data_IF_014844453908
#
_entry.id   IF_014844453908
#
_cell.length_a   1.000
_cell.length_b   1.000
_cell.length_c   1.000
_cell.angle_alpha   90.00
_cell.angle_beta   90.00
_cell.angle_gamma   90.00
#
_symmetry.space_group_name_H-M   'P 1'
#
loop_
_entity.id
_entity.type
_entity.pdbx_description
1 polymer ?
#
# COMPACT_ATOMS: atom_id res chain seq x y z
N UNK A 1 -3.29 -24.30 39.15
CA UNK A 1 -3.20 -25.08 37.98
C UNK A 1 -3.27 -23.93 36.69
N UNK A 2 -2.44 -23.82 36.25
CA UNK A 2 -2.15 -22.84 35.05
C UNK A 2 -1.92 -24.12 33.47
N UNK A 3 -2.53 -23.65 32.37
CA UNK A 3 -1.92 -24.44 31.17
C UNK A 3 -1.47 -23.14 30.75
N UNK A 4 -0.34 -23.45 29.46
CA UNK A 4 0.50 -22.80 29.02
C UNK A 4 0.30 -23.08 27.16
N UNK A 5 0.67 -22.19 26.32
CA UNK A 5 0.50 -21.70 25.49
C UNK A 5 1.69 -22.90 24.26
N UNK A 6 1.61 -23.37 23.17
CA UNK A 6 2.54 -23.16 21.98
C UNK A 6 2.48 -22.94 20.95
N UNK A 7 3.41 -22.09 20.31
CA UNK A 7 3.11 -22.39 18.83
C UNK A 7 3.92 -22.90 18.37
N UNK A 8 3.69 -23.21 16.47
CA UNK A 8 4.50 -23.59 15.81
C UNK A 8 4.81 -23.06 14.81
N UNK A 9 6.60 -22.88 14.84
CA UNK A 9 7.68 -22.52 14.09
C UNK A 9 8.31 -23.49 13.55
N UNK A 10 8.49 -23.77 11.93
CA UNK A 10 9.45 -25.01 11.27
C UNK A 10 10.21 -24.24 10.70
N UNK A 11 11.75 -24.51 11.26
CA UNK A 11 13.70 -24.38 10.76
C UNK A 11 13.47 -25.31 10.30
N UNK A 12 14.05 -25.73 9.21
CA UNK A 12 15.03 -27.13 8.21
C UNK A 12 16.59 -26.27 8.20
N UNK A 13 17.52 -27.24 9.18
CA UNK A 13 18.63 -26.96 8.50
C UNK A 13 19.73 -28.18 7.67
N UNK A 14 20.78 -27.83 7.50
CA UNK A 14 21.30 -28.70 6.40
C UNK A 14 22.42 -28.72 7.07
N UNK A 15 23.61 -30.32 7.03
CA UNK A 15 24.85 -30.26 7.43
C UNK A 15 25.64 -29.56 6.40
N UNK A 16 26.65 -28.53 6.32
CA UNK A 16 28.00 -28.40 6.17
C UNK A 16 28.40 -28.70 4.77
N UNK A 17 29.18 -27.82 4.10
CA UNK A 17 30.93 -27.26 4.26
C UNK A 17 30.63 -25.52 3.52
N UNK A 18 31.86 -24.74 3.85
CA UNK A 18 32.50 -23.75 3.72
C UNK A 18 31.48 -22.65 3.73
N UNK A 19 31.80 -21.70 4.69
CA UNK A 19 30.95 -20.68 5.45
C UNK A 19 30.97 -19.29 4.76
N UNK A 20 29.96 -19.00 4.11
CA UNK A 20 29.19 -17.81 4.14
C UNK A 20 28.25 -17.62 5.28
N UNK A 21 28.28 -17.06 6.05
CA UNK A 21 27.20 -17.00 7.28
C UNK A 21 25.99 -16.26 6.21
N UNK A 22 24.63 -16.72 6.07
CA UNK A 22 23.54 -15.69 6.14
C UNK A 22 23.12 -15.41 7.29
N UNK A 23 23.75 -13.96 7.85
CA UNK A 23 22.87 -13.29 8.33
C UNK A 23 21.58 -13.25 8.10
N UNK A 24 20.32 -13.79 8.44
CA UNK A 24 18.96 -13.75 8.27
C UNK A 24 18.73 -12.66 8.71
N UNK A 25 18.82 -11.34 8.25
CA UNK A 25 18.79 -10.27 7.96
C UNK A 25 17.02 -9.91 7.77
N UNK A 26 16.53 -9.52 9.39
CA UNK A 26 15.06 -8.98 10.13
C UNK A 26 14.51 -8.08 9.01
N UNK A 27 14.71 -8.07 7.00
CA UNK A 27 13.91 -7.22 6.96
C UNK A 27 12.85 -6.95 7.80
N UNK A 28 12.67 -5.59 7.83
CA UNK A 28 11.73 -5.13 8.66
C UNK A 28 10.54 -5.17 7.70
N UNK A 29 9.47 -6.19 7.77
CA UNK A 29 8.04 -6.00 6.91
C UNK A 29 7.15 -4.69 7.26
N UNK A 30 7.63 -4.35 6.34
CA UNK A 30 6.75 -3.00 6.12
C UNK A 30 5.02 -3.54 5.98
N UNK A 31 3.82 -3.05 6.69
CA UNK A 31 2.76 -3.17 6.25
C UNK A 31 2.05 -4.22 5.27
N UNK A 32 1.23 -5.01 6.03
CA UNK A 32 0.18 -5.60 5.54
C UNK A 32 -0.78 -5.47 4.09
N UNK A 33 -0.32 -6.82 3.45
CA UNK A 33 -0.83 -6.91 1.91
C UNK A 33 -1.11 -5.67 1.01
N UNK A 34 -0.51 -5.76 -0.10
CA UNK A 34 -1.21 -4.80 -1.45
C UNK A 34 -2.24 -4.67 -1.02
N UNK A 35 -3.51 -3.44 -0.22
CA UNK A 35 -4.45 -3.27 -0.64
C UNK A 35 -5.63 -3.96 -0.57
N UNK A 36 -6.32 -5.22 -0.31
CA UNK A 36 -6.85 -6.25 -0.98
C UNK A 36 -8.48 -5.67 -1.32
N UNK A 37 -8.76 -4.46 -0.99
CA UNK A 37 -9.85 -4.17 -1.33
C UNK A 37 -9.45 -3.15 -2.56
N UNK A 38 -8.22 -2.64 -3.08
CA UNK A 38 -8.25 -1.87 -4.19
C UNK A 38 -8.44 0.16 -3.36
N UNK A 39 -9.01 0.17 -2.22
CA UNK A 39 -9.02 1.14 -1.79
C UNK A 39 -8.23 2.62 -2.36
N UNK A 40 -8.21 3.65 -2.91
CA UNK A 40 -8.04 4.79 -3.82
C UNK A 40 -7.40 4.22 -5.14
N UNK A 41 -7.94 3.28 -5.47
CA UNK A 41 -7.83 2.79 -7.21
C UNK A 41 -8.76 3.85 -7.76
N UNK A 42 -8.58 3.70 -9.54
CA UNK A 42 -9.32 4.52 -10.67
C UNK A 42 -10.40 3.07 -10.43
N UNK A 43 -10.19 2.01 -10.37
CA UNK A 43 -10.92 0.97 -10.99
C UNK A 43 -10.82 -0.27 -9.82
N UNK A 44 -11.54 0.00 -8.67
CA UNK A 44 -11.65 -0.93 -7.00
C UNK A 44 -11.89 -2.25 -7.44
N UNK A 45 -12.89 -2.23 -8.50
CA UNK A 45 -13.87 -3.20 -8.59
C UNK A 45 -13.01 -4.27 -9.80
N UNK A 46 -12.30 -3.97 -10.42
CA UNK A 46 -11.60 -4.26 -11.16
C UNK A 46 -10.23 -5.28 -10.59
N UNK A 47 -9.73 -4.30 -10.01
CA UNK A 47 -8.51 -4.72 -8.52
C UNK A 47 -9.00 -5.81 -7.71
N UNK A 48 -10.15 -5.49 -6.99
CA UNK A 48 -10.61 -6.88 -6.38
C UNK A 48 -10.53 -8.21 -6.78
N UNK A 49 -11.64 -8.06 -8.31
CA UNK A 49 -11.84 -9.16 -8.69
C UNK A 49 -10.42 -10.34 -9.37
N UNK A 50 -9.49 -9.04 -10.38
CA UNK A 50 -8.36 -9.77 -10.46
C UNK A 50 -7.49 -9.80 -9.26
N UNK A 51 -7.52 -9.48 -8.21
CA UNK A 51 -6.83 -9.98 -7.10
C UNK A 51 -7.09 -11.13 -6.16
N UNK A 52 -8.57 -11.09 -6.21
CA UNK A 52 -9.23 -12.86 -5.73
C UNK A 52 -8.77 -13.46 -6.94
N UNK A 53 -8.87 -13.36 -8.14
CA UNK A 53 -8.90 -14.18 -9.08
C UNK A 53 -7.35 -14.84 -8.96
N UNK A 54 -6.57 -14.16 -8.84
CA UNK A 54 -4.68 -14.80 -9.25
C UNK A 54 -4.49 -15.27 -7.63
N UNK A 55 -5.56 -14.89 -6.51
CA UNK A 55 -5.52 -15.54 -4.90
C UNK A 55 -5.91 -17.51 -5.33
N UNK A 56 -6.63 -17.34 -5.86
CA UNK A 56 -7.70 -18.66 -6.38
C UNK A 56 -6.26 -19.25 -7.15
N UNK A 57 -5.97 -18.89 -8.20
CA UNK A 57 -4.73 -19.29 -9.36
C UNK A 57 -3.63 -20.21 -8.55
N UNK A 58 -3.27 -19.05 -7.54
CA UNK A 58 -2.11 -19.41 -6.57
C UNK A 58 -2.52 -20.89 -5.59
N UNK A 59 -3.99 -20.98 -4.87
CA UNK A 59 -3.90 -22.15 -4.87
C UNK A 59 -4.03 -23.09 -5.25
N UNK A 60 -4.64 -23.20 -6.29
CA UNK A 60 -4.53 -24.15 -7.68
C UNK A 60 -3.36 -24.49 -7.92
N UNK A 61 -2.59 -23.74 -8.18
CA UNK A 61 -1.29 -24.05 -8.61
C UNK A 61 -0.33 -24.68 -7.63
N UNK A 62 -0.42 -24.68 -6.08
CA UNK A 62 0.15 -24.84 -5.04
C UNK A 62 0.00 -26.46 -4.75
N UNK A 63 -1.36 -26.37 -5.16
CA UNK A 63 -1.93 -27.92 -5.09
C UNK A 63 -1.47 -28.91 -6.13
N UNK A 64 -1.39 -28.07 -7.32
CA UNK A 64 -0.69 -29.03 -8.18
C UNK A 64 1.11 -28.96 -7.46
N UNK A 65 1.72 -28.37 -7.22
CA UNK A 65 2.63 -28.94 -6.58
C UNK A 65 3.11 -29.85 -5.22
N UNK A 66 2.37 -30.33 -4.80
CA UNK A 66 2.11 -30.71 -3.73
C UNK A 66 1.74 -32.36 -3.59
N UNK A 67 1.47 -32.84 -4.73
CA UNK A 67 0.99 -34.54 -5.60
C UNK A 67 1.78 -35.25 -4.93
N UNK A 68 3.29 -35.40 -4.65
CA UNK A 68 4.30 -36.85 -4.38
C UNK A 68 5.34 -36.12 -3.41
N UNK A 69 5.26 -35.01 -3.14
CA UNK A 69 6.67 -34.60 -2.47
C UNK A 69 6.27 -32.86 -2.21
N UNK A 70 6.66 -32.28 -1.72
CA UNK A 70 6.28 -30.57 -1.91
C UNK A 70 7.59 -30.35 -2.49
N UNK A 71 7.70 -29.86 -4.45
CA UNK A 71 8.57 -29.45 -5.09
C UNK A 71 8.94 -28.13 -4.94
N UNK A 72 9.71 -27.49 -4.30
CA UNK A 72 10.27 -26.23 -3.75
C UNK A 72 10.43 -25.15 -4.99
N UNK A 73 10.86 -26.01 -5.94
CA UNK A 73 10.83 -25.20 -7.41
C UNK A 73 9.66 -24.63 -7.87
N UNK A 74 8.69 -25.96 -7.98
CA UNK A 74 7.26 -25.20 -8.06
C UNK A 74 6.54 -24.64 -7.35
N UNK A 75 6.25 -24.53 -6.02
CA UNK A 75 5.69 -23.74 -5.07
C UNK A 75 6.27 -22.01 -5.36
N UNK A 76 7.63 -22.24 -5.72
CA UNK A 76 8.42 -20.75 -5.69
C UNK A 76 7.90 -20.14 -7.13
N UNK A 77 8.07 -21.31 -8.37
CA UNK A 77 6.96 -20.60 -9.13
C UNK A 77 5.82 -20.16 -9.35
N UNK A 78 5.08 -20.93 -8.67
CA UNK A 78 3.71 -20.65 -8.07
C UNK A 78 3.33 -19.24 -7.24
N UNK A 79 4.36 -18.92 -6.63
CA UNK A 79 4.71 -17.59 -5.77
C UNK A 79 4.57 -16.20 -6.99
N UNK A 80 6.09 -16.53 -7.60
CA UNK A 80 6.25 -15.50 -8.77
C UNK A 80 5.03 -15.17 -9.76
N UNK A 81 4.77 -16.15 -9.94
CA UNK A 81 3.46 -15.93 -11.06
C UNK A 81 2.45 -15.04 -10.94
N UNK A 82 1.75 -15.72 -9.13
CA UNK A 82 0.60 -15.06 -8.40
C UNK A 82 1.47 -13.07 -8.13
N UNK A 83 2.54 -13.01 -7.78
CA UNK A 83 3.02 -11.79 -7.12
C UNK A 83 2.91 -11.15 -8.63
N UNK A 84 3.47 -11.46 -9.97
CA UNK A 84 3.40 -10.61 -11.03
C UNK A 84 2.20 -10.49 -11.13
N UNK A 85 1.16 -11.17 -10.92
CA UNK A 85 -0.06 -10.78 -11.86
C UNK A 85 -1.40 -10.35 -10.98
N UNK A 86 -0.70 -10.25 -9.75
CA UNK A 86 -1.40 -9.36 -8.17
C UNK A 86 -0.63 -7.94 -8.54
N UNK A 87 0.78 -7.92 -9.21
CA UNK A 87 1.00 -6.64 -9.14
C UNK A 87 0.69 -6.13 -10.79
N UNK A 88 -0.15 -6.63 -11.73
CA UNK A 88 -0.54 -6.55 -12.88
C UNK A 88 -1.93 -5.94 -13.15
N UNK A 89 -2.89 -6.41 -11.70
CA UNK A 89 -3.94 -5.84 -11.03
C UNK A 89 -4.05 -4.59 -10.40
N UNK A 90 -2.69 -4.13 -9.62
CA UNK A 90 -2.80 -2.66 -9.24
C UNK A 90 -2.46 -2.44 -10.43
N UNK A 91 -1.38 -2.42 -11.63
CA UNK A 91 -1.16 -1.30 -12.67
C UNK A 91 -2.50 -1.24 -13.58
N UNK A 92 -3.30 -2.13 -13.49
CA UNK A 92 -4.31 -2.40 -14.38
C UNK A 92 -5.43 -1.13 -13.75
N UNK A 93 -5.52 -1.48 -12.51
CA UNK A 93 -6.97 -1.05 -11.88
C UNK A 93 -6.58 0.14 -11.04
N UNK A 94 -5.27 0.43 -10.31
CA UNK A 94 -4.46 1.45 -9.69
C UNK A 94 -4.07 1.92 -10.30
N UNK A 95 -3.88 2.28 -11.27
CA UNK A 95 -2.87 3.28 -12.39
C UNK A 95 -2.58 4.71 -12.45
N UNK A 96 -4.00 5.38 -11.55
CA UNK A 96 -4.10 6.73 -10.38
C UNK A 96 -2.79 6.48 -9.46
N UNK A 97 -2.31 5.47 -8.76
CA UNK A 97 -1.26 5.53 -7.13
C UNK A 97 -0.10 5.04 -7.80
N UNK A 98 0.50 5.08 -9.57
CA UNK A 98 1.32 4.13 -9.54
C UNK A 98 3.15 5.33 -8.86
N UNK A 99 3.07 6.37 -9.11
CA UNK A 99 4.11 7.08 -8.30
C UNK A 99 3.78 7.34 -6.97
N UNK A 100 2.41 7.06 -6.00
CA UNK A 100 2.76 7.18 -4.34
C UNK A 100 3.59 6.28 -4.01
N UNK A 101 4.03 6.73 -2.77
CA UNK A 101 5.07 5.65 -1.80
C UNK A 101 4.30 4.14 -1.43
N UNK A 102 3.22 4.18 -1.60
CA UNK A 102 2.00 2.62 -1.86
C UNK A 102 3.05 1.83 -2.45
N UNK A 103 2.61 2.29 -4.24
CA UNK A 103 2.99 1.86 -4.87
C UNK A 103 4.41 1.43 -5.22
N UNK A 104 5.25 2.18 -4.94
CA UNK A 104 6.68 2.44 -5.38
C UNK A 104 7.52 1.28 -4.12
N UNK A 105 7.04 1.24 -2.73
CA UNK A 105 7.23 0.18 -1.51
C UNK A 105 6.72 -1.08 -2.57
N UNK A 106 5.68 -1.77 -2.96
CA UNK A 106 5.40 -2.31 -2.84
C UNK A 106 5.84 -3.29 -4.66
N UNK A 107 6.49 -2.41 -5.51
CA UNK A 107 7.54 -2.74 -6.76
C UNK A 107 8.64 -2.86 -6.09
N UNK A 108 9.20 -2.49 -5.10
CA UNK A 108 10.47 -2.50 -4.21
C UNK A 108 10.40 -4.05 -3.90
N UNK A 109 9.33 -4.36 -3.01
CA UNK A 109 8.85 -5.52 -1.83
C UNK A 109 8.91 -6.77 -3.61
N UNK A 110 8.32 -6.30 -4.72
CA UNK A 110 8.17 -7.64 -5.57
C UNK A 110 9.67 -7.93 -6.12
N UNK A 111 10.41 -7.08 -6.78
CA UNK A 111 12.04 -6.90 -7.02
C UNK A 111 12.43 -7.82 -5.58
N UNK A 112 12.97 -7.39 -4.55
CA UNK A 112 13.32 -8.07 -3.75
C UNK A 112 12.91 -9.81 -3.15
N UNK A 113 11.07 -10.08 -3.39
CA UNK A 113 11.06 -10.45 -2.59
C UNK A 113 11.22 -12.01 -4.27
N UNK A 114 11.13 -12.11 -5.12
CA UNK A 114 11.67 -12.35 -6.69
C UNK A 114 13.15 -12.16 -7.05
N UNK A 115 13.74 -12.19 -6.69
CA UNK A 115 15.11 -11.71 -6.39
C UNK A 115 15.51 -11.16 -7.97
N UNK A 116 14.88 -10.29 -8.52
CA UNK A 116 14.98 -9.51 -9.74
C UNK A 116 16.33 -8.54 -9.94
N UNK A 117 17.02 -9.12 -10.87
CA UNK A 117 17.93 -7.58 -11.25
C UNK A 117 17.90 -6.33 -11.89
N UNK A 118 17.81 -5.33 -11.39
CA UNK A 118 17.59 -4.03 -11.32
C UNK A 118 17.96 -3.27 -12.45
N UNK A 119 18.27 -4.11 -13.69
CA UNK A 119 19.09 -3.63 -15.12
C UNK A 119 17.98 -3.67 -15.97
N UNK A 120 16.80 -4.20 -16.13
CA UNK A 120 15.50 -3.84 -16.98
C UNK A 120 14.62 -3.45 -16.63
N UNK A 121 13.36 -3.03 -17.16
CA UNK A 121 11.92 -2.23 -16.90
C UNK A 121 11.38 -3.50 -16.68
N UNK A 122 11.79 -4.33 -15.31
CA UNK A 122 10.91 -5.10 -14.61
C UNK A 122 9.53 -4.95 -14.13
N UNK A 123 9.59 -3.58 -13.64
CA UNK A 123 8.41 -3.43 -13.25
C UNK A 123 8.00 -2.09 -13.56
N UNK A 124 6.80 -1.41 -14.18
CA UNK A 124 6.41 -0.87 -14.49
C UNK A 124 6.76 0.36 -13.77
N UNK A 125 6.71 1.63 -14.20
CA UNK A 125 6.47 3.12 -13.02
C UNK A 125 7.55 3.27 -12.07
N UNK A 126 8.17 2.30 -12.23
CA UNK A 126 9.69 1.86 -10.83
C UNK A 126 11.09 2.44 -12.09
N UNK A 127 11.89 2.97 -11.15
CA UNK A 127 11.28 3.90 -10.28
C UNK A 127 10.61 5.14 -10.92
N UNK A 128 9.71 6.32 -10.79
CA UNK A 128 9.30 6.85 -11.16
C UNK A 128 9.78 7.97 -11.60
N UNK A 129 9.22 9.14 -12.47
CA UNK A 129 10.33 10.20 -13.77
C UNK A 129 10.25 11.03 -12.44
N UNK A 130 11.19 11.83 -12.76
CA UNK A 130 11.93 12.93 -11.66
C UNK A 130 10.33 13.89 -11.62
N UNK A 131 9.87 13.94 -10.78
CA UNK A 131 9.07 15.51 -10.10
C UNK A 131 7.67 14.80 -10.72
N UNK A 132 7.54 13.68 -10.45
CA UNK A 132 6.19 13.00 -10.94
C UNK A 132 5.03 13.68 -10.44
N UNK A 133 3.89 13.76 -10.41
CA UNK A 133 2.86 14.12 -9.52
C UNK A 133 2.45 13.07 -8.61
N UNK A 134 2.01 13.46 -7.45
CA UNK A 134 1.56 12.10 -6.66
C UNK A 134 2.78 11.66 -6.31
N UNK A 135 3.92 11.91 -6.73
CA UNK A 135 5.08 10.82 -6.16
C UNK A 135 5.38 10.87 -5.02
N UNK A 136 6.18 9.71 -4.18
CA UNK A 136 6.63 10.00 -2.96
C UNK A 136 7.42 10.84 -2.86
N UNK A 137 7.62 10.87 -1.73
CA UNK A 137 8.37 12.22 -1.16
C UNK A 137 9.95 11.93 -1.37
N UNK A 138 10.23 10.67 -1.33
CA UNK A 138 11.95 10.06 -1.74
C UNK A 138 11.68 9.22 -3.04
N UNK A 139 12.11 9.16 -4.01
CA UNK A 139 12.67 8.42 -5.09
C UNK A 139 13.72 6.83 -4.67
N UNK A 140 12.63 6.36 -4.14
CA UNK A 140 13.04 5.21 -3.24
C UNK A 140 13.83 4.12 -4.18
N UNK A 141 12.85 3.83 -5.49
CA UNK A 141 13.52 3.33 -5.96
C UNK A 141 14.97 3.11 -6.90
N UNK A 142 15.35 5.54 -7.15
CA UNK A 142 16.26 4.95 -6.90
C UNK A 142 17.56 5.30 -5.70
N UNK A 143 16.93 5.26 -4.77
CA UNK A 143 17.51 5.05 -3.32
C UNK A 143 18.10 3.60 -3.54
N UNK A 144 17.14 2.77 -3.44
CA UNK A 144 17.74 1.40 -3.64
C UNK A 144 18.41 0.79 -5.31
N UNK A 145 18.26 1.85 -5.78
CA UNK A 145 19.22 1.17 -7.03
C UNK A 145 20.41 1.33 -6.87
N UNK A 146 21.18 2.25 -6.37
CA UNK A 146 21.89 2.69 -5.71
C UNK A 146 22.87 2.01 -4.89
N UNK A 147 21.92 1.12 -4.39
CA UNK A 147 22.42 -0.06 -2.80
C UNK A 147 23.08 -1.26 -4.07
N UNK A 148 22.07 -1.48 -5.18
CA UNK A 148 21.89 -2.65 -5.22
C UNK A 148 21.54 -3.27 -6.77
N UNK A 149 22.64 -1.71 -7.82
CA UNK A 149 23.14 -1.94 -9.19
C UNK A 149 24.27 -2.83 -8.42
N UNK A 150 24.54 -4.28 -8.32
CA UNK A 150 25.59 -5.35 -8.45
C UNK A 150 25.44 -5.57 -10.13
N UNK A 151 26.57 -5.41 -10.65
CA UNK A 151 26.86 -6.28 -11.87
C UNK A 151 27.15 -7.41 -10.86
N UNK A 152 27.14 -8.61 -11.95
CA UNK A 152 27.74 -9.81 -11.41
C UNK A 152 29.07 -9.48 -10.47
N UNK A 153 29.48 -8.53 -11.15
CA UNK A 153 30.96 -8.62 -10.34
C UNK A 153 30.59 -6.37 -9.98
N UNK A 154 31.59 -6.78 -8.43
CA UNK A 154 31.92 -5.09 -8.37
C UNK A 154 32.14 -4.39 -8.99
N UNK A 155 31.83 -3.46 -9.24
CA UNK A 155 32.80 -1.89 -10.09
C UNK A 155 34.22 -2.00 -9.81
N UNK A 156 34.78 -2.33 -8.87
CA UNK A 156 35.98 -2.57 -8.95
C UNK A 156 36.66 -3.58 -9.18
N UNK A 157 36.03 -4.89 -9.51
CA UNK A 157 36.27 -5.72 -10.65
C UNK A 157 36.92 -4.92 -11.87
N UNK A 158 36.00 -4.25 -12.59
CA UNK A 158 35.81 -3.53 -13.79
C UNK A 158 37.25 -2.44 -13.77
N UNK A 159 37.75 -1.47 -12.16
CA UNK A 159 38.05 -0.24 -12.76
C UNK A 159 39.65 -1.07 -11.82
N UNK A 160 39.78 -2.23 -11.33
CA UNK A 160 41.25 -2.56 -10.80
C UNK A 160 41.42 -4.22 -11.23
N UNK A 161 40.60 -5.10 -11.74
CA UNK A 161 40.75 -6.11 -11.99
C UNK A 161 40.47 -7.24 -11.21
N UNK A 162 40.62 -8.42 -10.77
CA UNK A 162 40.26 -9.30 -9.64
C UNK A 162 41.47 -9.71 -9.24
N UNK A 163 40.78 -9.76 -7.54
CA UNK A 163 42.58 -10.27 -6.69
C UNK A 163 43.06 -8.92 -6.29
N UNK A 164 44.06 -8.69 -4.83
CA UNK A 164 44.40 -8.20 -4.93
C UNK A 164 44.13 -6.90 -3.16
N UNK A 165 44.85 -6.32 -3.16
CA UNK A 165 45.08 -5.24 -1.42
C UNK A 165 44.07 -4.03 -3.06
N UNK A 166 44.66 -3.84 -4.41
CA UNK A 166 43.73 -2.63 -4.89
C UNK A 166 41.91 -3.25 -5.05
N UNK A 167 42.11 -4.02 -5.23
CA UNK A 167 39.81 -4.65 -5.47
C UNK A 167 39.73 -4.33 -3.96
N UNK A 168 40.19 -5.27 -2.85
CA UNK A 168 39.90 -4.60 -1.66
C UNK A 168 40.07 -3.16 -1.11
N UNK A 169 40.54 -2.21 -1.83
CA UNK A 169 40.84 -1.16 -1.44
C UNK A 169 39.83 -0.41 -1.95
N UNK A 170 39.33 -0.76 -2.97
CA UNK A 170 38.34 -0.12 -4.17
C UNK A 170 36.92 -1.12 -3.89
N UNK A 171 36.92 -1.91 -3.11
CA UNK A 171 35.83 -2.05 -2.53
C UNK A 171 35.08 -1.54 -1.38
N UNK A 172 36.17 -0.77 -0.16
CA UNK A 172 35.85 0.29 0.86
C UNK A 172 35.36 1.44 -0.03
N UNK A 173 35.69 1.96 -0.99
CA UNK A 173 35.35 3.48 -1.77
C UNK A 173 33.96 2.99 -2.46
N UNK A 174 33.62 1.80 -3.55
CA UNK A 174 32.25 1.17 -3.38
C UNK A 174 31.41 1.07 -2.34
N UNK A 175 31.32 0.29 -1.14
CA UNK A 175 30.53 1.01 0.03
C UNK A 175 30.07 2.21 0.44
N UNK A 176 31.30 3.30 0.25
CA UNK A 176 30.72 4.51 0.58
C UNK A 176 30.26 5.07 -0.33
N UNK A 177 30.36 4.74 -2.04
CA UNK A 177 29.75 5.26 -2.72
C UNK A 177 28.41 4.84 -3.06
N UNK A 178 27.80 3.81 -2.24
CA UNK A 178 26.60 3.04 -2.41
C UNK A 178 25.97 3.52 -1.42
N UNK A 179 26.28 3.65 -0.46
CA UNK A 179 25.50 4.53 1.23
C UNK A 179 24.83 5.91 0.93
N UNK A 180 26.34 6.60 0.01
CA UNK A 180 26.19 8.00 -0.04
C UNK A 180 25.40 8.31 -1.33
N UNK A 181 25.46 7.44 -2.33
CA UNK A 181 23.97 7.89 -3.66
C UNK A 181 22.63 7.73 -3.23
N UNK A 182 22.95 6.40 -2.17
CA UNK A 182 21.34 6.52 -1.39
C UNK A 182 20.57 7.18 -0.33
N UNK A 183 21.72 8.07 -0.01
CA UNK A 183 21.55 9.47 1.18
C UNK A 183 21.24 10.67 -0.01
N UNK A 184 21.71 10.81 -1.18
CA UNK A 184 21.80 11.40 -1.60
C UNK A 184 20.63 11.99 -2.17
N UNK A 185 20.33 10.95 -2.94
CA UNK A 185 18.80 10.17 -3.53
C UNK A 185 17.45 10.86 -2.15
N UNK A 186 17.64 10.38 -1.81
CA UNK A 186 16.76 10.38 -0.31
C UNK A 186 17.40 11.49 1.39
N UNK A 187 17.30 12.70 0.93
CA UNK A 187 18.58 13.09 2.48
C UNK A 187 17.59 13.54 3.71
N UNK A 188 16.37 13.38 3.64
CA UNK A 188 15.82 13.33 4.80
C UNK A 188 14.94 12.64 5.09
N UNK A 189 14.60 11.01 4.50
CA UNK A 189 14.09 10.08 4.51
C UNK A 189 14.60 8.84 5.28
N UNK A 190 13.91 8.40 6.60
CA UNK A 190 13.99 7.11 7.27
C UNK A 190 14.36 5.97 5.64
N UNK A 191 16.04 5.35 5.39
CA UNK A 191 16.01 4.62 4.93
C UNK A 191 16.20 3.20 5.44
N UNK A 192 15.74 3.01 6.84
CA UNK A 192 15.38 1.43 7.18
C UNK A 192 14.19 0.51 6.68
N UNK A 193 13.36 1.56 5.88
CA UNK A 193 12.59 1.27 5.04
C UNK A 193 13.20 -0.06 3.86
N UNK A 194 14.47 0.49 3.38
CA UNK A 194 15.15 -0.09 2.33
C UNK A 194 16.52 -1.13 2.63
N UNK A 195 16.45 -1.08 4.34
CA UNK A 195 17.66 -1.88 4.56
C UNK A 195 18.84 -1.26 4.66
N UNK A 196 18.82 0.23 4.34
CA UNK A 196 20.49 0.61 4.36
C UNK A 196 20.74 0.82 5.55
N UNK A 197 20.34 0.62 6.97
CA UNK A 197 20.95 0.81 8.20
C UNK A 197 21.39 -0.85 8.22
N UNK A 198 20.74 -1.82 7.69
CA UNK A 198 21.61 -3.85 7.71
C UNK A 198 22.73 -3.36 6.79
N UNK A 199 22.58 -2.85 5.70
CA UNK A 199 23.78 -2.53 4.80
C UNK A 199 24.92 -2.12 5.26
N UNK A 200 24.61 -0.27 5.81
CA UNK A 200 25.90 -0.19 6.78
C UNK A 200 26.31 -0.87 7.65
N UNK A 201 25.84 -1.37 8.31
CA UNK A 201 26.16 -2.40 9.53
C UNK A 201 26.93 -3.54 8.82
N UNK A 202 26.78 -4.20 8.11
CA UNK A 202 27.64 -5.33 7.32
C UNK A 202 28.65 -4.18 6.27
N UNK A 203 28.99 -3.33 5.86
CA UNK A 203 30.20 -2.64 5.17
C UNK A 203 31.08 -2.37 6.55
N UNK A 204 30.63 -1.68 7.46
CA UNK A 204 31.33 -1.10 8.73
C UNK A 204 32.06 -2.40 9.49
N UNK A 205 31.28 -3.68 9.69
CA UNK A 205 31.67 -4.55 10.30
C UNK A 205 32.72 -5.42 9.27
N UNK A 206 32.72 -5.42 8.28
CA UNK A 206 33.73 -6.07 7.32
C UNK A 206 34.65 -4.99 6.78
N UNK A 207 35.00 -3.65 7.34
CA UNK A 207 35.98 -2.87 7.08
C UNK A 207 37.25 -3.71 7.83
N UNK A 208 37.12 -3.79 9.47
CA UNK A 208 38.24 -4.36 10.18
C UNK A 208 38.12 -6.02 9.72
N UNK A 209 37.92 -6.78 8.81
CA UNK A 209 38.16 -7.81 8.18
C UNK A 209 38.59 -7.74 7.13
N UNK A 210 39.19 -6.34 6.85
CA UNK A 210 40.04 -6.39 5.03
C UNK A 210 41.38 -6.26 5.68
N UNK A 211 42.37 -7.37 5.43
CA UNK A 211 43.29 -6.79 5.50
C UNK A 211 44.70 -5.48 5.00
N UNK A 212 43.55 -4.90 4.81
CA UNK A 212 43.67 -3.45 4.14
C UNK A 212 42.82 -2.15 4.96
N UNK A 213 43.55 -1.16 5.32
CA UNK A 213 43.13 -0.17 5.98
C UNK A 213 41.89 0.78 5.46
N UNK A 214 40.83 0.30 5.16
CA UNK A 214 40.01 1.03 4.38
C UNK A 214 39.76 2.48 5.07
N UNK A 215 40.01 2.58 6.43
CA UNK A 215 39.48 4.27 7.02
C UNK A 215 40.08 5.42 6.25
N UNK A 216 41.67 5.55 5.83
CA UNK A 216 40.89 6.24 4.91
C UNK A 216 40.70 6.82 3.67
N UNK A 217 40.68 5.88 2.99
CA UNK A 217 39.94 5.45 1.86
C UNK A 217 38.30 5.70 2.07
N UNK A 218 37.22 5.84 3.15
CA UNK A 218 36.19 6.02 3.63
C UNK A 218 35.34 7.33 3.46
N UNK A 219 36.65 8.30 2.30
CA UNK A 219 36.18 9.48 2.19
C UNK A 219 36.30 10.00 0.34
N UNK A 220 35.39 10.39 0.01
CA UNK A 220 34.91 11.23 -0.99
C UNK A 220 36.47 11.22 -1.90
N UNK A 221 37.43 11.95 -2.03
CA UNK A 221 38.17 12.65 -2.39
C UNK A 221 39.19 11.61 -2.92
N UNK A 222 39.79 10.59 -1.77
CA UNK A 222 40.84 9.70 -2.03
C UNK A 222 39.51 8.45 -3.14
N UNK A 223 38.56 8.38 -2.82
CA UNK A 223 37.70 7.27 -3.60
C UNK A 223 38.34 7.41 -5.27
N UNK A 224 37.87 9.15 -5.46
CA UNK A 224 37.52 9.72 -6.70
C UNK A 224 38.88 9.74 -7.09
N UNK A 225 40.28 10.20 -6.73
CA UNK A 225 41.62 9.94 -7.18
C UNK A 225 42.00 9.28 -7.35
N UNK A 226 42.13 8.07 -6.80
CA UNK A 226 42.77 6.85 -7.16
C UNK A 226 41.67 6.12 -7.74
N UNK A 227 40.46 5.78 -7.80
CA UNK A 227 39.93 4.43 -8.29
C UNK A 227 39.27 5.51 -9.64
N UNK A 228 39.16 6.71 -9.79
CA UNK A 228 37.93 7.57 -10.43
C UNK A 228 36.94 7.23 -9.97
N UNK A 229 36.22 6.97 -8.76
CA UNK A 229 34.70 6.46 -8.91
C UNK A 229 34.02 7.22 -8.66
N UNK A 230 32.82 7.31 -9.27
CA UNK A 230 31.86 8.58 -9.21
C UNK A 230 30.85 7.78 -8.40
N UNK A 231 29.90 8.74 -8.13
CA UNK A 231 28.80 8.69 -7.47
C UNK A 231 27.63 8.64 -8.66
N UNK A 232 26.52 7.23 -8.29
CA UNK A 232 25.01 7.01 -9.04
C UNK A 232 24.60 8.38 -9.00
N UNK A 233 24.50 9.18 -8.08
CA UNK A 233 23.46 10.46 -7.20
C UNK A 233 23.69 11.11 -6.26
N UNK A 234 23.80 12.55 -6.73
CA UNK A 234 24.37 14.06 -5.72
C UNK A 234 25.71 13.91 -5.87
N UNK A 235 26.57 14.65 -4.94
CA UNK A 235 27.69 15.06 -4.93
C UNK A 235 28.49 14.66 -4.09
N UNK A 236 27.91 14.50 -2.86
CA UNK A 236 28.76 14.30 -1.25
C UNK A 236 28.76 12.61 -0.94
N UNK A 237 30.11 12.67 -1.04
CA UNK A 237 30.23 11.03 0.11
C UNK A 237 29.90 11.58 1.28
N UNK A 238 29.55 9.92 2.11
CA UNK A 238 29.51 9.92 3.25
C UNK A 238 30.78 9.16 3.71
N UNK A 239 31.74 9.83 4.87
CA UNK A 239 32.20 8.56 5.69
C UNK A 239 31.68 7.70 6.16
N UNK A 240 31.63 6.26 6.24
CA UNK A 240 30.88 5.38 6.98
C UNK A 240 31.43 5.49 8.41
N UNK A 241 32.68 5.43 8.69
CA UNK A 241 33.35 5.50 10.23
C UNK A 241 32.76 6.98 10.56
N UNK A 242 32.10 8.06 10.69
CA UNK A 242 31.85 9.20 11.02
C UNK A 242 30.46 9.93 10.28
N UNK A 243 29.46 9.07 10.15
CA UNK A 243 28.48 10.46 9.62
C UNK A 243 28.37 11.48 10.29
N UNK A 244 27.68 12.80 9.71
CA UNK A 244 27.08 13.84 10.36
C UNK A 244 26.02 13.70 10.92
N UNK A 245 25.45 14.45 11.92
CA UNK A 245 24.30 14.04 13.17
C UNK A 245 23.32 14.45 11.75
N UNK A 246 22.10 13.52 11.98
CA UNK A 246 21.06 13.21 11.51
C UNK A 246 21.17 12.83 10.01
N UNK A 247 22.01 12.06 9.53
CA UNK A 247 22.13 10.90 8.25
C UNK A 247 22.48 9.92 8.52
N UNK A 248 21.79 8.75 7.93
CA UNK A 248 20.49 9.27 7.20
C UNK A 248 19.30 10.08 7.83
N UNK A 249 18.68 10.45 7.24
CA UNK A 249 17.53 11.35 7.84
C UNK A 249 16.15 10.34 8.36
N UNK A 250 15.28 10.82 8.97
CA UNK A 250 14.48 10.23 9.80
C UNK A 250 13.16 10.31 9.42
N UNK A 251 12.94 11.20 8.07
CA UNK A 251 11.26 11.54 8.23
C UNK A 251 10.97 9.90 7.42
N UNK A 252 9.56 9.61 7.94
CA UNK A 252 8.94 9.21 7.08
C UNK A 252 8.30 9.80 5.52
N UNK A 253 8.33 8.37 4.78
CA UNK A 253 7.83 8.98 3.48
C UNK A 253 6.16 8.92 3.43
N UNK A 254 5.93 10.10 2.62
CA UNK A 254 4.45 10.59 2.12
C UNK A 254 4.16 11.15 1.05
N UNK A 255 3.15 11.20 0.19
CA UNK A 255 3.21 11.34 -1.26
C UNK A 255 3.22 12.69 -1.47
N UNK A 256 3.17 13.04 -2.36
CA UNK A 256 3.40 14.86 -2.51
C UNK A 256 2.74 15.33 -3.88
N UNK A 257 2.05 15.75 -3.52
CA UNK A 257 0.85 16.51 -4.51
C UNK A 257 0.08 15.31 -4.98
N UNK A 258 -1.21 15.90 -5.99
CA UNK A 258 -2.20 14.65 -6.37
C UNK A 258 -2.14 14.19 -8.04
N UNK A 259 -1.90 13.17 -8.08
CA UNK A 259 -1.91 12.20 -9.77
C UNK A 259 -3.06 12.71 -9.88
N UNK A 260 -3.28 14.21 -11.10
CA UNK A 260 -4.38 14.03 -11.85
C UNK A 260 -4.61 13.62 -13.18
N UNK A 261 -3.56 13.36 -13.85
CA UNK A 261 -3.45 13.31 -14.90
C UNK A 261 -2.29 12.19 -15.52
N UNK A 262 -2.09 11.49 -16.43
CA UNK A 262 -1.32 10.47 -16.97
C UNK A 262 -0.44 11.19 -18.00
N UNK A 263 0.69 11.21 -17.62
CA UNK A 263 1.69 11.92 -19.20
C UNK A 263 2.19 10.26 -19.63
N UNK A 264 1.46 10.68 -21.00
CA UNK A 264 1.31 9.33 -22.08
C UNK A 264 0.12 9.06 -22.93
N UNK A 265 0.22 7.81 -23.85
CA UNK A 265 -0.67 7.48 -24.47
C UNK A 265 -1.99 7.09 -23.48
N UNK A 266 -3.22 7.37 -24.18
CA UNK A 266 -4.06 6.30 -23.05
C UNK A 266 -4.34 5.47 -23.46
N UNK A 267 -3.51 4.46 -23.97
CA UNK A 267 -3.54 2.80 -24.08
C UNK A 267 -1.87 2.60 -24.04
N UNK A 268 -1.42 1.83 -23.43
CA UNK A 268 -0.09 1.25 -23.57
C UNK A 268 -0.25 -0.04 -23.35
N UNK A 269 0.47 -1.05 -23.41
CA UNK A 269 1.10 -2.60 -23.35
C UNK A 269 2.33 -2.42 -22.36
N UNK A 270 1.94 -3.02 -21.34
CA UNK A 270 2.82 -3.29 -20.07
C UNK A 270 3.16 -4.61 -20.09
N UNK A 271 4.63 -4.44 -20.11
CA UNK A 271 5.30 -5.78 -19.99
C UNK A 271 6.09 -5.97 -18.62
N UNK A 272 5.61 -7.13 -17.66
CA UNK A 272 6.38 -7.27 -16.65
C UNK A 272 7.14 -8.66 -16.88
N UNK A 273 8.10 -8.67 -15.19
CA UNK A 273 8.67 -10.16 -15.51
C UNK A 273 8.19 -11.33 -15.44
N UNK A 274 8.30 -12.41 -15.80
CA UNK A 274 8.02 -14.03 -16.08
C UNK A 274 6.86 -13.69 -17.68
N UNK A 275 6.79 -12.79 -18.59
CA UNK A 275 6.27 -12.67 -19.40
C UNK A 275 4.56 -12.10 -19.20
N UNK A 276 4.55 -11.95 -18.43
CA UNK A 276 3.16 -11.00 -18.06
C UNK A 276 2.86 -9.75 -19.05
N UNK A 277 2.05 -9.46 -19.72
CA UNK A 277 1.38 -8.44 -20.51
C UNK A 277 -0.06 -8.35 -20.57
N UNK A 278 -0.15 -7.11 -20.42
CA UNK A 278 -1.76 -6.60 -20.26
C UNK A 278 -1.74 -5.12 -20.58
N UNK A 279 -2.83 -5.06 -21.61
CA UNK A 279 -3.22 -3.46 -22.11
C UNK A 279 -3.57 -2.52 -21.23
N UNK A 280 -3.17 -1.80 -20.53
CA UNK A 280 -4.05 -0.47 -19.55
C UNK A 280 -4.34 0.79 -20.62
N UNK A 281 -5.36 0.94 -20.31
CA UNK A 281 -6.45 2.18 -20.65
C UNK A 281 -6.37 2.97 -19.77
N UNK A 282 -6.12 4.61 -19.54
CA UNK A 282 -5.60 5.48 -18.56
C UNK A 282 -6.22 6.38 -19.24
N UNK A 283 -6.99 7.44 -18.12
CA UNK A 283 -8.27 8.05 -18.53
C UNK A 283 -8.03 9.57 -17.75
N UNK A 284 -8.39 10.86 -17.84
CA UNK A 284 -8.22 11.44 -16.87
C UNK A 284 -9.05 11.43 -15.90
N UNK A 285 -8.59 11.33 -14.27
CA UNK A 285 -9.47 11.72 -13.13
C UNK A 285 -9.55 12.45 -12.33
N UNK A 286 -10.69 12.82 -12.13
CA UNK A 286 -11.23 13.33 -10.86
C UNK A 286 -11.97 12.83 -10.22
N UNK A 287 -11.57 13.35 -8.60
CA UNK A 287 -12.46 12.67 -7.42
C UNK A 287 -13.86 13.23 -7.58
N UNK A 288 -14.09 12.24 -7.88
CA UNK A 288 -16.07 12.38 -8.55
C UNK A 288 -16.52 12.33 -7.03
N UNK A 289 -17.38 13.36 -7.24
CA UNK A 289 -18.78 13.78 -6.68
C UNK A 289 -19.34 12.86 -5.69
N UNK A 290 -20.08 12.92 -4.59
CA UNK A 290 -21.21 12.89 -3.80
C UNK A 290 -20.83 12.15 -2.50
N UNK A 291 -19.63 12.10 -1.45
CA UNK A 291 -18.88 11.87 -0.28
C UNK A 291 -17.60 12.11 -0.47
N UNK A 292 -17.35 13.19 0.85
CA UNK A 292 -15.93 13.40 0.56
C UNK A 292 -15.12 12.53 1.90
N UNK A 293 -14.19 11.69 1.69
CA UNK A 293 -13.97 10.65 1.99
C UNK A 293 -12.06 11.45 2.28
N UNK A 294 -12.47 11.89 4.02
CA UNK A 294 -11.01 12.76 5.03
C UNK A 294 -10.22 11.76 5.87
N UNK A 295 -8.98 12.28 5.52
CA UNK A 295 -7.80 11.21 6.42
C UNK A 295 -8.21 11.24 7.82
N UNK A 296 -8.95 12.11 8.63
CA UNK A 296 -9.20 12.54 9.66
C UNK A 296 -10.52 13.42 9.70
N UNK A 297 -11.38 13.74 11.04
CA UNK A 297 -11.82 14.62 11.56
C UNK A 297 -11.20 16.42 11.24
N UNK A 298 -9.76 16.13 12.11
CA UNK A 298 -9.61 17.28 12.50
C UNK A 298 -8.58 17.71 10.77
N UNK A 299 -8.85 16.96 9.53
CA UNK A 299 -8.58 17.13 8.24
C UNK A 299 -9.63 17.73 7.33
N UNK A 300 -10.82 17.60 7.69
CA UNK A 300 -11.67 18.41 7.26
C UNK A 300 -11.89 19.75 7.75
N UNK A 301 -11.79 19.71 9.26
CA UNK A 301 -11.97 20.71 9.88
C UNK A 301 -10.53 21.89 10.20
N UNK A 302 -9.24 21.51 9.56
CA UNK A 302 -8.72 22.31 9.12
C UNK A 302 -8.81 22.62 7.40
N UNK A 303 -9.39 22.40 6.67
CA UNK A 303 -10.29 22.75 5.67
C UNK A 303 -11.09 23.77 5.36
N UNK A 304 -12.28 23.67 6.49
CA UNK A 304 -13.13 24.43 6.71
C UNK A 304 -12.25 25.65 7.23
N UNK A 305 -11.15 25.62 7.66
CA UNK A 305 -10.53 27.01 7.80
C UNK A 305 -9.85 27.78 6.83
N UNK A 306 -9.75 27.09 5.69
CA UNK A 306 -8.93 27.65 4.50
C UNK A 306 -9.87 28.48 3.26
N UNK A 307 -9.34 29.53 3.06
CA UNK A 307 -10.01 30.26 2.06
C UNK A 307 -10.97 29.90 0.86
N UNK A 308 -10.36 28.44 0.54
CA UNK A 308 -11.38 27.74 -0.35
C UNK A 308 -12.95 27.43 0.18
N UNK A 309 -13.04 27.25 1.67
CA UNK A 309 -14.27 26.34 2.09
C UNK A 309 -15.47 27.38 1.61
N UNK A 310 -15.45 28.42 2.23
CA UNK A 310 -16.66 29.37 1.82
C UNK A 310 -17.07 28.87 0.16
N UNK A 311 -16.06 29.54 -0.52
CA UNK A 311 -16.62 29.23 -2.03
C UNK A 311 -16.94 28.05 -2.21
N UNK A 312 -16.83 26.97 -1.83
CA UNK A 312 -16.85 25.59 -1.86
C UNK A 312 -18.53 25.60 -1.01
N UNK A 313 -18.85 25.73 0.18
CA UNK A 313 -20.23 25.29 0.81
C UNK A 313 -21.54 26.27 -0.41
N UNK A 314 -21.01 27.51 -0.84
CA UNK A 314 -21.54 28.48 -1.51
C UNK A 314 -22.22 27.45 -3.04
N UNK A 315 -21.40 26.81 -3.47
CA UNK A 315 -21.39 26.51 -4.45
C UNK A 315 -22.79 25.01 -3.73
N UNK A 316 -22.07 24.30 -3.13
CA UNK A 316 -23.07 23.07 -2.72
C UNK A 316 -24.65 24.29 -2.01
N UNK A 317 -24.66 24.80 -1.25
CA UNK A 317 -26.01 25.64 -1.16
C UNK A 317 -26.77 25.91 -2.25
N UNK A 318 -26.18 25.86 -3.57
CA UNK A 318 -27.21 26.44 -4.68
C UNK A 318 -27.92 25.06 -4.84
N UNK A 319 -27.42 24.05 -4.74
CA UNK A 319 -28.53 22.64 -5.21
C UNK A 319 -28.63 21.96 -3.85
N UNK A 320 -28.70 22.83 -2.73
CA UNK A 320 -29.67 21.90 -1.81
C UNK A 320 -31.00 22.41 -1.20
N UNK A 321 -32.19 21.91 -0.85
CA UNK A 321 -32.89 22.41 -0.29
C UNK A 321 -33.54 23.33 1.04
N UNK A 322 -32.30 23.08 1.33
CA UNK A 322 -32.13 23.15 2.89
C UNK A 322 -30.69 23.77 3.23
N UNK A 323 -31.04 23.71 4.85
CA UNK A 323 -29.08 23.97 5.60
C UNK A 323 -28.26 22.51 5.18
N UNK A 324 -27.03 22.99 5.27
CA UNK A 324 -26.20 21.67 4.71
C UNK A 324 -26.45 21.10 6.34
N UNK A 325 -26.70 20.00 6.54
CA UNK A 325 -26.28 18.71 7.50
C UNK A 325 -25.12 18.21 7.42
N UNK A 326 -23.86 18.36 8.15
CA UNK A 326 -22.87 17.43 7.73
C UNK A 326 -22.89 16.64 9.06
N UNK A 327 -22.01 15.54 8.76
CA UNK A 327 -21.76 14.34 10.02
C UNK A 327 -20.88 13.95 9.21
N UNK A 328 -20.22 13.40 10.64
CA UNK A 328 -18.29 12.96 10.16
C UNK A 328 -19.00 11.06 10.96
N UNK A 329 -18.92 10.41 10.13
CA UNK A 329 -18.65 8.74 10.35
C UNK A 329 -17.24 7.97 10.14
N UNK A 330 -16.95 7.54 11.22
CA UNK A 330 -15.52 6.87 11.61
C UNK A 330 -15.94 5.16 11.09
N UNK A 331 -16.42 5.13 9.09
CA UNK A 331 -16.12 3.99 8.69
C UNK A 331 -14.98 2.99 8.71
N UNK A 332 -15.38 1.76 8.69
CA UNK A 332 -14.46 0.73 8.80
C UNK A 332 -13.49 0.14 7.95
N UNK A 333 -14.37 0.80 6.50
CA UNK A 333 -13.74 0.73 5.42
C UNK A 333 -14.16 2.23 4.41
N UNK A 334 -13.37 2.77 3.83
CA UNK A 334 -13.30 3.90 2.83
C UNK A 334 -15.20 3.87 2.07
N UNK A 335 -15.97 4.65 2.43
CA UNK A 335 -17.26 5.05 1.58
C UNK A 335 -17.42 4.90 0.04
N UNK A 336 -16.66 4.60 -0.66
CA UNK A 336 -15.81 3.84 -2.02
C UNK A 336 -16.35 2.18 -1.96
N UNK A 337 -15.82 2.01 -1.14
CA UNK A 337 -16.21 0.58 -1.05
C UNK A 337 -17.88 0.32 -1.35
N UNK A 338 -18.74 0.94 -1.24
CA UNK A 338 -20.15 0.85 -1.20
C UNK A 338 -20.70 1.74 -2.35
N UNK A 339 -19.67 3.33 -2.48
CA UNK A 339 -19.83 4.03 -3.93
C UNK A 339 -20.03 3.57 -5.08
N UNK A 340 -18.91 2.68 -4.83
CA UNK A 340 -18.77 2.14 -6.61
C UNK A 340 -20.40 1.40 -7.04
N UNK A 341 -21.34 1.21 -6.05
CA UNK A 341 -22.54 0.75 -6.75
C UNK A 341 -23.07 1.58 -8.14
N UNK A 342 -24.09 1.42 -8.84
CA UNK A 342 -24.96 2.56 -9.13
C UNK A 342 -25.97 3.10 -8.36
N UNK A 343 -26.34 1.55 -7.28
CA UNK A 343 -27.26 2.76 -6.34
C UNK A 343 -26.41 1.74 -4.80
N UNK A 344 -26.31 3.36 -4.01
CA UNK A 344 -26.36 3.56 -2.85
C UNK A 344 -26.96 3.47 -1.47
N UNK A 345 -27.17 2.91 -1.25
CA UNK A 345 -28.19 2.60 0.14
C UNK A 345 -27.43 3.41 1.49
N UNK A 346 -27.60 4.41 1.81
CA UNK A 346 -27.54 5.33 2.87
C UNK A 346 -28.58 5.12 3.96
N UNK A 347 -27.89 4.26 4.98
CA UNK A 347 -29.12 4.18 6.63
C UNK A 347 -28.08 4.51 7.50
N UNK A 348 -28.60 5.77 8.54
CA UNK A 348 -28.67 5.69 9.38
C UNK A 348 -29.43 5.11 10.34
N UNK A 349 -28.66 4.91 11.42
CA UNK A 349 -29.73 3.80 12.48
C UNK A 349 -29.56 4.75 13.72
N UNK A 350 -30.57 5.13 14.50
CA UNK A 350 -30.51 5.80 15.66
C UNK A 350 -30.66 4.93 17.19
N UNK A 351 -29.84 5.37 17.92
CA UNK A 351 -29.65 4.14 19.33
C UNK A 351 -29.64 5.43 20.70
N UNK A 352 -30.56 4.90 21.50
CA UNK A 352 -29.98 6.15 22.85
C UNK A 352 -28.64 6.04 23.60
N UNK A 353 -28.49 7.23 24.28
CA UNK A 353 -26.66 7.12 24.36
C UNK A 353 -26.28 6.16 25.33
N UNK A 354 -26.95 5.69 26.14
CA UNK A 354 -25.91 4.29 26.58
C UNK A 354 -26.56 3.31 26.14
N UNK A 355 -26.98 2.97 24.93
CA UNK A 355 -26.46 2.02 24.14
C UNK A 355 -25.45 0.97 23.70
N UNK A 356 -25.49 -0.54 24.10
CA UNK A 356 -24.22 -1.13 24.45
C UNK A 356 -24.05 -1.25 22.66
N UNK A 357 -22.86 -0.62 22.35
CA UNK A 357 -21.77 -0.69 21.25
C UNK A 357 -21.50 -1.59 20.80
N UNK A 358 -21.55 -2.64 21.82
CA UNK A 358 -20.83 -3.79 21.18
C UNK A 358 -22.05 -5.09 20.49
N UNK A 359 -22.96 -4.37 21.36
CA UNK A 359 -23.87 -5.57 20.98
C UNK A 359 -24.59 -5.01 19.52
N UNK A 360 -24.58 -3.45 19.48
CA UNK A 360 -24.98 -3.26 18.05
C UNK A 360 -24.08 -3.63 17.11
N UNK A 361 -22.46 -3.55 17.11
CA UNK A 361 -21.55 -4.13 16.46
C UNK A 361 -21.78 -5.12 15.50
N UNK A 362 -22.02 -6.00 16.42
CA UNK A 362 -22.04 -8.00 16.41
C UNK A 362 -23.39 -7.84 15.42
N UNK A 363 -24.60 -7.47 16.16
CA UNK A 363 -25.86 -7.47 15.29
C UNK A 363 -25.67 -6.87 14.26
N UNK A 364 -25.31 -5.86 13.79
CA UNK A 364 -24.67 -5.04 12.35
C UNK A 364 -23.95 -6.07 11.82
N UNK A 365 -22.86 -6.35 11.64
CA UNK A 365 -22.11 -7.44 11.40
C UNK A 365 -22.69 -8.41 10.82
N UNK A 366 -23.51 -9.14 11.41
CA UNK A 366 -24.41 -10.19 11.32
C UNK A 366 -24.70 -10.37 10.54
N UNK A 367 -25.86 -9.21 10.54
CA UNK A 367 -26.75 -8.69 9.54
C UNK A 367 -26.22 -8.64 8.57
N UNK A 368 -25.16 -7.72 8.06
CA UNK A 368 -24.66 -7.22 6.36
C UNK A 368 -23.92 -9.08 6.06
N UNK A 369 -23.10 -9.67 6.86
CA UNK A 369 -22.60 -10.87 6.37
C UNK A 369 -24.15 -11.68 6.00
N UNK A 370 -25.02 -11.90 6.83
CA UNK A 370 -26.33 -12.34 6.31
C UNK A 370 -26.81 -11.74 4.63
N UNK A 371 -26.42 -10.56 4.65
CA UNK A 371 -26.85 -9.83 3.56
C UNK A 371 -25.59 -10.66 2.35
N UNK A 372 -24.34 -10.02 2.44
CA UNK A 372 -23.42 -10.34 1.74
C UNK A 372 -23.26 -11.80 0.83
N UNK A 373 -23.62 -12.55 1.92
CA UNK A 373 -23.99 -14.37 1.66
C UNK A 373 -25.06 -14.56 0.42
N UNK A 374 -26.12 -13.78 0.83
CA UNK A 374 -27.88 -14.25 0.32
C UNK A 374 -27.84 -13.16 -0.67
N UNK A 375 -27.83 -11.82 -1.00
CA UNK A 375 -28.43 -10.70 -1.61
C UNK A 375 -27.80 -10.94 -3.28
N UNK A 376 -28.57 -11.27 -4.13
CA UNK A 376 -27.96 -10.78 -5.23
C UNK A 376 -27.98 -9.20 -5.97
N UNK A 377 -27.50 -8.95 -6.97
CA UNK A 377 -26.65 -7.68 -7.08
C UNK A 377 -26.16 -6.95 -5.89
N UNK A 378 -25.77 -7.23 -4.58
CA UNK A 378 -24.67 -6.64 -3.53
C UNK A 378 -23.73 -6.19 -4.53
N UNK A 379 -22.86 -5.54 -4.31
CA UNK A 379 -21.53 -4.54 -4.28
C UNK A 379 -20.48 -4.63 -3.47
N UNK A 380 -21.41 -3.79 -2.59
CA UNK A 380 -19.91 -3.59 -1.16
C UNK A 380 -20.79 -3.23 -0.13
N UNK A 381 -19.91 -2.55 1.13
CA UNK A 381 -20.65 -1.95 2.10
C UNK A 381 -19.22 -1.40 3.02
N UNK A 382 -19.81 -0.25 3.75
CA UNK A 382 -18.69 -0.22 4.76
C UNK A 382 -20.25 0.40 5.76
N UNK A 383 -19.53 0.59 7.38
CA UNK A 383 -20.61 1.02 8.41
C UNK A 383 -19.79 1.44 9.52
N UNK A 384 -19.85 2.44 10.46
CA UNK A 384 -18.83 3.20 11.07
C UNK A 384 -19.80 4.10 12.07
N UNK A 385 -19.55 4.40 13.11
CA UNK A 385 -20.15 5.43 14.45
C UNK A 385 -20.02 6.73 13.93
N UNK A 386 -21.46 7.58 14.19
CA UNK A 386 -21.12 9.06 13.95
C UNK A 386 -20.79 9.44 15.05
N UNK A 387 -19.95 10.43 14.87
CA UNK A 387 -19.10 11.43 15.76
C UNK A 387 -20.03 12.12 16.54
N UNK A 388 -20.67 12.89 16.00
CA UNK A 388 -21.87 13.62 16.69
C UNK A 388 -22.97 13.04 17.05
N UNK A 389 -22.87 13.60 18.42
CA UNK A 389 -24.57 13.56 18.87
C UNK A 389 -25.57 14.17 18.51
N UNK A 390 -26.59 13.15 17.66
CA UNK A 390 -28.41 13.65 17.12
C UNK A 390 -29.28 14.01 18.28
N UNK A 391 -30.10 14.95 17.46
CA UNK A 391 -31.67 14.74 17.63
C UNK A 391 -32.54 13.77 16.67
N UNK A 392 -33.15 13.44 17.84
CA UNK A 392 -34.31 12.35 17.14
C UNK A 392 -35.78 11.98 17.68
N UNK A 393 -36.50 11.92 16.37
CA UNK A 393 -38.29 12.24 17.42
C UNK A 393 -38.34 11.49 18.53
N UNK A 394 -37.78 10.17 18.15
CA UNK A 394 -38.38 9.05 18.86
C UNK A 394 -37.21 8.75 20.13
N UNK A 395 -36.08 9.94 20.22
CA UNK A 395 -35.29 9.31 21.51
C UNK A 395 -35.66 10.66 22.25
N UNK A 396 -35.41 10.61 23.67
CA UNK A 396 -35.80 11.82 24.61
C UNK A 396 -33.75 12.17 24.65
N UNK A 397 -34.04 13.54 24.35
CA UNK A 397 -32.31 14.03 24.17
C UNK A 397 -31.59 13.48 22.91
N UNK A 398 -30.32 13.53 23.48
CA UNK A 398 -29.13 13.27 22.71
C UNK A 398 -28.87 11.79 21.84
N UNK A 399 -29.09 11.63 20.78
CA UNK A 399 -29.38 10.18 20.14
C UNK A 399 -27.83 9.59 19.66
N UNK A 400 -27.51 8.40 20.30
CA UNK A 400 -26.10 8.19 18.72
C UNK A 400 -26.63 7.46 17.93
N UNK A 401 -25.85 7.75 16.72
CA UNK A 401 -25.99 7.17 15.49
C UNK A 401 -25.21 6.36 14.66
N UNK A 402 -25.21 5.50 13.61
CA UNK A 402 -24.78 4.24 13.24
C UNK A 402 -25.23 4.73 11.68
N UNK A 403 -23.69 4.77 10.73
CA UNK A 403 -24.20 4.94 9.57
C UNK A 403 -23.71 3.79 9.13
N UNK A 404 -24.38 3.32 8.11
CA UNK A 404 -24.25 2.01 7.01
C UNK A 404 -24.51 2.67 5.61
N UNK A 405 -23.97 2.18 4.59
CA UNK A 405 -23.28 2.66 2.92
C UNK A 405 -23.59 0.79 2.59
N UNK A 406 -24.52 0.70 1.51
CA UNK A 406 -24.48 -0.51 1.11
C UNK A 406 -25.13 -0.17 -0.42
N UNK A 407 -23.93 -1.23 -1.21
CA UNK A 407 -24.16 -0.83 -2.90
C UNK A 407 -24.76 -1.61 -3.52
N UNK A 408 -25.37 -1.48 -4.12
CA UNK A 408 -27.05 -1.93 -4.99
C UNK A 408 -26.16 -2.07 -6.51
N UNK A 409 -26.48 -2.98 -7.33
CA UNK A 409 -26.65 -3.35 -9.12
C UNK A 409 -27.78 -2.24 -9.16
N UNK A 410 -28.68 -2.32 -8.80
CA UNK A 410 -30.23 -1.51 -9.03
C UNK A 410 -31.19 -1.47 -7.83
N UNK A 411 -31.54 -0.54 -7.62
CA UNK A 411 -32.41 -0.71 -6.69
C UNK A 411 -33.70 -1.61 -6.69
N UNK A 412 -33.78 -1.96 -7.63
CA UNK A 412 -34.79 -3.56 -8.17
C UNK A 412 -34.03 -4.59 -7.09
N UNK A 413 -33.04 -4.48 -7.23
CA UNK A 413 -32.03 -5.44 -6.61
C UNK A 413 -32.38 -5.37 -5.44
N UNK A 414 -31.78 -4.46 -4.67
CA UNK A 414 -32.00 -4.36 -2.85
C UNK A 414 -33.70 -4.71 -2.77
N UNK A 415 -34.61 -4.55 -3.20
CA UNK A 415 -36.18 -4.37 -3.08
C UNK A 415 -35.93 -5.92 -3.37
N UNK A 416 -35.67 -6.00 -4.28
CA UNK A 416 -35.83 -7.94 -4.40
C UNK A 416 -35.42 -9.09 -3.08
N UNK A 417 -34.24 -8.43 -2.69
CA UNK A 417 -33.49 -8.94 -1.44
C UNK A 417 -34.57 -8.75 -0.36
N UNK A 418 -35.15 -7.37 0.22
CA UNK A 418 -35.80 -7.36 1.04
C UNK A 418 -37.24 -8.34 1.07
N UNK A 419 -37.83 -8.33 -0.56
CA UNK A 419 -38.79 -9.86 -0.38
C UNK A 419 -38.32 -10.87 0.06
N UNK A 420 -37.30 -10.82 0.36
CA UNK A 420 -36.72 -12.71 0.89
C UNK A 420 -36.99 -13.17 2.12
N UNK A 421 -37.42 -14.46 2.89
CA UNK A 421 -37.72 -14.47 3.77
C UNK A 421 -36.35 -14.59 4.67
N UNK A 422 -34.95 -14.46 4.07
CA UNK A 422 -33.78 -14.42 4.87
C UNK A 422 -33.54 -12.80 5.30
N UNK A 423 -34.48 -11.88 4.52
CA UNK A 423 -33.89 -10.78 4.65
C UNK A 423 -34.95 -10.30 6.22
N UNK A 424 -36.07 -11.03 6.16
CA UNK A 424 -37.61 -10.48 6.83
C UNK A 424 -36.81 -11.51 8.52
N UNK A 425 -36.59 -12.40 7.90
CA UNK A 425 -36.20 -13.41 9.63
C UNK A 425 -34.53 -12.46 10.23
N UNK A 426 -33.81 -11.62 9.44
CA UNK A 426 -32.65 -11.25 10.09
C UNK A 426 -33.12 -9.46 10.41
N UNK A 427 -33.90 -9.19 9.78
CA UNK A 427 -33.94 -7.49 9.70
C UNK A 427 -34.36 -7.19 11.26
N UNK A 428 -35.39 -7.97 11.93
CA UNK A 428 -36.20 -7.98 13.30
C UNK A 428 -35.08 -7.75 13.92
N UNK A 429 -33.92 -8.38 13.89
CA UNK A 429 -32.66 -8.27 15.00
C UNK A 429 -32.21 -6.76 15.07
N UNK A 430 -32.07 -6.09 13.44
CA UNK A 430 -31.69 -4.72 13.65
C UNK A 430 -32.76 -4.05 14.03
N UNK A 431 -33.90 -4.15 13.72
CA UNK A 431 -35.53 -3.49 14.12
C UNK A 431 -35.38 -3.53 15.79
N UNK A 432 -35.04 -4.27 16.98
CA UNK A 432 -35.12 -4.73 18.31
C UNK A 432 -34.13 -4.11 19.04
N UNK A 433 -32.88 -3.51 18.23
CA UNK A 433 -31.83 -2.75 18.91
C UNK A 433 -31.92 -1.18 18.43
N UNK A 434 -32.80 -0.89 17.40
CA UNK A 434 -32.39 0.42 16.83
C UNK A 434 -33.75 1.15 17.31
N UNK A 435 -33.66 2.19 18.02
CA UNK A 435 -35.36 2.81 17.73
C UNK A 435 -35.49 4.17 16.70
N UNK A 436 -34.56 4.48 16.04
CA UNK A 436 -34.48 4.96 14.96
C UNK A 436 -33.82 4.48 13.30
N UNK A 437 -34.57 4.79 12.47
CA UNK A 437 -33.77 4.96 11.01
C UNK A 437 -34.42 5.39 9.87
N UNK A 438 -33.38 5.57 9.18
CA UNK A 438 -33.68 6.71 8.10
C UNK A 438 -32.52 6.32 6.92
N UNK A 439 -33.64 5.97 6.02
CA UNK A 439 -33.33 5.55 4.41
C UNK A 439 -32.94 6.10 3.41
N UNK A 440 -31.87 6.46 2.78
CA UNK A 440 -31.77 7.04 1.47
C UNK A 440 -31.36 5.78 0.42
N UNK A 441 -31.63 6.08 -0.62
CA UNK A 441 -30.61 5.85 -2.09
C UNK A 441 -30.47 6.69 -2.84
N UNK A 442 -28.66 6.97 -2.77
CA UNK A 442 -28.29 7.49 -4.34
C UNK A 442 -28.13 7.32 -5.15
N UNK A 443 -28.20 7.90 -6.40
CA UNK A 443 -27.35 7.51 -7.60
C UNK A 443 -26.04 8.62 -7.79
N UNK A 444 -24.88 7.35 -7.58
CA UNK A 444 -24.18 8.34 -8.12
C UNK A 444 -23.71 8.39 -9.33
N UNK A 445 -23.94 9.88 -9.80
CA UNK A 445 -23.52 9.78 -11.69
C UNK A 445 -22.32 10.35 -11.49
N UNK A 446 -21.53 9.25 -12.13
CA UNK A 446 -20.46 9.66 -12.47
C UNK A 446 -19.78 11.37 -13.38
N UNK A 447 -19.20 12.25 -13.01
CA UNK A 447 -19.06 13.17 -13.42
C UNK A 447 -18.39 13.01 -14.60
#
# INVERSE_FOLDING_TARGET
MKPFQFLSLFLVFIPATIAATPTTSAIATPSSNPDTLGEGCVDPRNYVKCNTKQQDDFVTCGTRCNVTNANVDCLLGCGVSRDTAVFGCVVKSCWNKVYTCEYQMTALNFIIVNDLIHDQPIVPFYPPPPNAAGACSCNIGNAYSNMTVRKPDSICQDLVGSGGDNLKRCECCESSRYFSGAVNTCPRTDLSIIALDVYFKGAVNNVPQVDVDCAPLLNSDKCTEEFGMKLGSGTEFYNLLSLPPGVPGTQAISDVGAFTTFPGPQTTTLKMFGGYSSVITMAPWTAGSGGSDWNSIKSHKDFEQTEAYLPFVQKIGTIMSGPVQMRHAEFRAPLATAAVAPIVELLTLYFPDHVDRINVDTTLVEFIQTLVDNAKGFVGYTTGWVAEELEHEKIEGKARAYAVAIGWESLEAHMAYRDTQTFKDNIVKVRAIAKGLTVYHVEFIKA
#
